data_IF_099328204516
#
_entry.id   IF_099328204516
#
_cell.length_a   1.000
_cell.length_b   1.000
_cell.length_c   1.000
_cell.angle_alpha   90.00
_cell.angle_beta   90.00
_cell.angle_gamma   90.00
#
_symmetry.space_group_name_H-M   'P 1'
#
loop_
_entity.id
_entity.type
_entity.pdbx_description
1 polymer ?
#
# COMPACT_ATOMS: atom_id res chain seq x y z
N UNK A 1 28.10 36.50 -1.60
CA UNK A 1 28.03 34.80 -1.03
C UNK A 1 27.16 34.04 -2.36
N UNK A 2 28.30 33.16 -2.97
CA UNK A 2 27.73 31.81 -3.77
C UNK A 2 26.42 31.61 -3.54
N UNK A 3 25.84 31.41 -4.65
CA UNK A 3 24.87 30.88 -4.97
C UNK A 3 24.88 29.03 -4.51
N UNK A 4 24.52 28.69 -3.49
CA UNK A 4 24.89 26.99 -3.67
C UNK A 4 24.08 25.97 -4.48
N UNK A 5 24.46 25.70 -5.49
CA UNK A 5 23.30 24.77 -5.88
C UNK A 5 22.52 24.09 -5.36
N UNK A 6 22.02 24.37 -5.06
CA UNK A 6 20.64 23.39 -4.42
C UNK A 6 20.08 22.41 -5.12
N UNK A 7 20.20 21.38 -3.82
CA UNK A 7 19.49 19.94 -4.36
C UNK A 7 18.27 19.93 -3.91
N UNK A 8 17.47 18.94 -4.44
CA UNK A 8 16.25 17.82 -3.70
C UNK A 8 16.71 16.51 -2.67
N UNK A 9 15.69 15.95 -2.36
CA UNK A 9 16.33 14.98 -1.39
C UNK A 9 17.18 13.78 -2.12
N UNK A 10 16.54 13.72 -3.24
CA UNK A 10 17.04 12.68 -4.16
C UNK A 10 18.57 13.24 -4.81
N UNK A 11 18.91 14.52 -4.62
CA UNK A 11 20.22 15.07 -5.01
C UNK A 11 19.83 15.86 -6.33
N UNK A 12 18.85 15.62 -6.98
CA UNK A 12 18.66 16.37 -8.07
C UNK A 12 18.66 17.97 -7.75
N UNK A 13 19.47 18.76 -9.45
CA UNK A 13 19.53 19.81 -9.20
C UNK A 13 18.55 21.32 -8.96
N UNK A 14 18.22 21.76 -8.22
CA UNK A 14 16.95 22.90 -8.30
C UNK A 14 17.42 24.34 -9.06
N UNK A 15 16.56 24.37 -9.81
CA UNK A 15 17.39 25.98 -10.80
C UNK A 15 16.24 27.04 -9.49
N UNK A 16 16.69 28.47 -9.29
CA UNK A 16 15.93 29.02 -8.39
C UNK A 16 14.62 29.54 -8.95
N UNK A 17 14.55 29.55 -10.01
CA UNK A 17 13.26 29.84 -11.13
C UNK A 17 13.44 28.87 -12.29
N UNK A 18 12.10 28.45 -12.52
CA UNK A 18 11.73 27.63 -13.70
C UNK A 18 10.72 28.53 -14.53
N UNK A 19 11.40 28.71 -15.43
CA UNK A 19 10.84 29.22 -17.15
C UNK A 19 9.80 28.58 -17.63
N UNK A 20 9.20 28.96 -19.28
CA UNK A 20 8.63 28.28 -19.67
C UNK A 20 9.38 27.54 -20.89
N UNK A 21 10.86 28.05 -21.00
CA UNK A 21 11.80 27.06 -21.99
C UNK A 21 11.90 25.44 -20.92
N UNK A 22 11.83 25.73 -19.73
CA UNK A 22 11.52 24.68 -18.79
C UNK A 22 10.59 23.31 -18.74
N UNK A 23 10.19 24.19 -19.73
CA UNK A 23 8.59 23.07 -19.44
C UNK A 23 8.66 21.60 -20.44
N UNK A 24 8.21 20.69 -20.04
CA UNK A 24 8.38 19.55 -20.32
C UNK A 24 7.16 19.47 -21.52
N UNK A 25 6.72 18.87 -22.68
CA UNK A 25 5.99 18.73 -23.68
C UNK A 25 4.81 18.35 -22.40
N UNK A 26 3.45 18.39 -23.16
CA UNK A 26 2.55 18.48 -22.28
C UNK A 26 2.07 16.90 -22.00
N UNK A 27 1.62 17.14 -20.73
CA UNK A 27 0.75 15.51 -20.38
C UNK A 27 -0.51 15.94 -20.59
N UNK A 28 -0.61 14.23 -21.43
CA UNK A 28 -2.73 14.10 -21.41
C UNK A 28 -3.48 14.51 -20.33
N UNK A 29 -4.72 14.86 -20.54
CA UNK A 29 -5.78 14.48 -19.50
C UNK A 29 -5.74 13.70 -18.28
N UNK A 30 -6.51 13.84 -17.21
CA UNK A 30 -6.34 12.80 -15.95
C UNK A 30 -7.20 11.51 -16.67
N UNK A 31 -6.80 10.47 -16.30
CA UNK A 31 -7.71 9.45 -17.19
C UNK A 31 -7.28 8.85 -18.22
N UNK A 32 -6.33 9.72 -18.87
CA UNK A 32 -5.86 9.44 -20.43
C UNK A 32 -4.41 8.77 -20.23
N UNK A 33 -3.91 7.73 -21.01
CA UNK A 33 -2.46 7.26 -20.64
C UNK A 33 -1.76 8.42 -21.13
N UNK A 34 -0.46 8.35 -20.48
CA UNK A 34 -0.01 7.39 -19.64
C UNK A 34 -0.04 7.62 -18.15
N UNK A 35 -1.35 8.60 -18.21
CA UNK A 35 -1.91 8.73 -16.23
C UNK A 35 -1.32 9.78 -15.68
N UNK A 36 -0.02 10.47 -16.19
CA UNK A 36 0.92 11.52 -15.50
C UNK A 36 -0.43 12.62 -14.40
N UNK A 37 -1.54 12.96 -15.28
CA UNK A 37 -1.97 13.48 -14.25
C UNK A 37 -3.29 12.70 -12.90
N UNK A 38 -3.49 11.65 -13.29
CA UNK A 38 -4.18 11.14 -12.74
C UNK A 38 -4.94 10.02 -13.31
N UNK A 39 -5.45 8.83 -12.61
CA UNK A 39 -5.55 7.55 -13.62
C UNK A 39 -7.34 7.63 -13.42
N UNK A 40 -7.96 8.63 -12.93
CA UNK A 40 -9.40 8.44 -13.37
C UNK A 40 -9.74 9.91 -13.49
N UNK A 41 -10.37 10.34 -15.02
CA UNK A 41 -10.60 11.77 -15.44
C UNK A 41 -11.38 12.76 -14.54
N UNK A 42 -12.05 12.43 -13.36
CA UNK A 42 -12.51 13.01 -12.11
C UNK A 42 -11.42 13.51 -11.25
N UNK A 43 -10.80 12.46 -10.81
CA UNK A 43 -10.02 12.34 -9.95
C UNK A 43 -10.89 12.71 -8.52
N UNK A 44 -10.85 14.02 -7.45
CA UNK A 44 -11.42 14.34 -6.36
C UNK A 44 -12.62 15.06 -6.45
N UNK A 45 -12.82 15.24 -7.68
CA UNK A 45 -14.18 16.04 -7.65
C UNK A 45 -15.72 15.17 -7.81
N UNK A 46 -15.15 13.72 -8.36
CA UNK A 46 -16.06 12.79 -8.50
C UNK A 46 -16.12 11.74 -7.05
N UNK A 47 -14.57 11.45 -6.43
CA UNK A 47 -15.02 10.48 -5.08
C UNK A 47 -13.13 11.09 -4.49
N UNK A 48 -13.40 11.52 -3.29
CA UNK A 48 -12.24 12.33 -2.41
C UNK A 48 -11.41 10.70 -2.32
N UNK A 49 -9.97 10.45 -1.90
CA UNK A 49 -9.41 9.71 -1.23
C UNK A 49 -10.17 9.07 -0.01
N UNK A 50 -9.30 7.56 -0.05
CA UNK A 50 -10.11 6.65 0.98
C UNK A 50 -9.32 7.19 1.91
N UNK A 51 -10.18 7.89 3.13
CA UNK A 51 -9.47 8.19 4.38
C UNK A 51 -9.41 7.18 5.23
N UNK A 52 -7.82 6.53 5.36
CA UNK A 52 -7.70 5.13 5.89
C UNK A 52 -6.46 5.47 6.71
N UNK A 53 -7.08 5.30 8.12
CA UNK A 53 -5.68 5.48 9.22
C UNK A 53 -5.56 4.04 9.63
N UNK A 54 -4.48 3.76 9.77
CA UNK A 54 -3.50 2.70 10.00
C UNK A 54 -3.94 2.03 11.59
N UNK A 55 -4.77 1.62 12.06
CA UNK A 55 -4.30 1.11 13.19
C UNK A 55 -4.74 -0.19 14.18
N UNK A 56 -4.65 -0.85 15.18
CA UNK A 56 -4.76 -2.46 15.74
C UNK A 56 -3.44 -2.12 16.57
N UNK A 57 -3.87 -2.81 18.26
CA UNK A 57 -2.75 -2.66 18.83
C UNK A 57 -3.66 -3.66 20.21
N UNK A 58 -3.03 -4.05 20.95
CA UNK A 58 -3.64 -4.92 21.91
C UNK A 58 -4.45 -6.30 21.45
N UNK A 59 -5.11 -6.60 21.89
CA UNK A 59 -6.43 -7.40 21.67
C UNK A 59 -7.02 -7.38 20.71
N UNK A 60 -7.72 -8.55 20.12
CA UNK A 60 -9.25 -7.98 19.22
C UNK A 60 -9.99 -7.18 19.47
N UNK A 61 -10.19 -7.55 20.55
CA UNK A 61 -11.46 -6.31 21.16
C UNK A 61 -10.91 -5.17 21.48
N UNK A 62 -10.09 -4.72 21.52
CA UNK A 62 -9.61 -3.39 21.85
C UNK A 62 -9.53 -2.63 20.45
N UNK A 63 -8.54 -3.52 19.48
CA UNK A 63 -8.49 -3.02 18.04
C UNK A 63 -10.00 -3.15 17.93
N UNK A 64 -10.91 -3.66 17.60
CA UNK A 64 -12.29 -3.68 17.28
C UNK A 64 -13.19 -2.66 17.65
N UNK A 65 -13.08 -2.22 18.82
CA UNK A 65 -13.67 -1.09 19.72
C UNK A 65 -12.83 0.04 19.04
N UNK A 66 -11.53 0.22 18.29
CA UNK A 66 -11.00 1.39 17.81
C UNK A 66 -11.31 1.65 16.23
N UNK A 67 -11.57 0.06 16.03
CA UNK A 67 -12.55 0.24 14.19
C UNK A 67 -13.59 0.88 14.48
N UNK A 68 -14.52 0.24 15.23
CA UNK A 68 -15.75 0.95 15.31
C UNK A 68 -16.01 2.02 15.48
N UNK A 69 -14.95 2.87 16.41
CA UNK A 69 -14.69 4.58 16.71
C UNK A 69 -14.44 5.07 15.53
N UNK A 70 -13.43 4.61 14.77
CA UNK A 70 -12.92 5.05 13.83
C UNK A 70 -14.28 5.45 12.51
N UNK A 71 -14.75 4.28 12.38
CA UNK A 71 -16.20 4.34 11.45
C UNK A 71 -17.17 5.61 11.70
N UNK A 72 -17.30 5.60 13.01
CA UNK A 72 -18.10 6.67 13.88
C UNK A 72 -17.74 8.11 13.60
N UNK A 73 -16.15 8.07 13.43
CA UNK A 73 -15.60 9.68 13.03
C UNK A 73 -15.54 9.94 11.43
N UNK A 74 -16.03 8.69 10.63
CA UNK A 74 -16.23 9.10 9.02
C UNK A 74 -15.17 8.67 8.11
N UNK A 75 -14.32 7.84 9.12
CA UNK A 75 -13.36 6.65 8.55
C UNK A 75 -14.25 5.70 7.28
N UNK A 76 -13.65 5.71 5.93
CA UNK A 76 -14.43 5.29 5.10
C UNK A 76 -14.05 3.52 4.77
N UNK A 77 -12.99 3.15 5.60
CA UNK A 77 -12.13 1.99 5.06
C UNK A 77 -10.90 1.65 6.48
N UNK A 78 -11.23 0.14 6.88
CA UNK A 78 -10.24 0.03 7.77
C UNK A 78 -8.91 -0.08 7.43
N UNK A 79 -7.63 0.05 8.32
CA UNK A 79 -6.13 -0.77 8.06
C UNK A 79 -5.76 -1.96 9.64
N UNK A 80 -5.58 -2.58 9.09
CA UNK A 80 -5.68 -3.97 10.46
C UNK A 80 -3.74 -3.37 10.13
N UNK A 81 -3.49 -3.53 11.43
CA UNK A 81 -1.89 -3.62 11.82
C UNK A 81 -2.01 -4.95 13.07
N UNK A 82 -0.90 -5.89 12.15
CA UNK A 82 -0.72 -6.77 13.17
C UNK A 82 0.37 -6.93 14.30
N UNK A 83 0.61 -7.32 15.03
CA UNK A 83 1.78 -7.89 15.81
C UNK A 83 3.21 -8.26 15.50
N UNK A 84 4.02 -8.60 15.94
CA UNK A 84 5.03 -9.30 15.32
C UNK A 84 5.00 -10.86 15.24
N UNK A 85 4.68 -11.28 16.22
CA UNK A 85 4.44 -12.97 16.20
C UNK A 85 3.19 -13.01 14.90
N UNK A 86 1.81 -12.60 14.79
CA UNK A 86 1.12 -12.61 14.04
C UNK A 86 1.87 -12.55 12.40
N UNK A 87 2.76 -11.75 12.21
CA UNK A 87 2.94 -11.38 10.80
C UNK A 87 4.54 -12.29 10.31
N UNK A 88 5.36 -12.79 11.04
CA UNK A 88 6.17 -14.01 10.87
C UNK A 88 5.38 -15.28 11.51
N UNK A 89 4.38 -15.65 11.50
CA UNK A 89 3.81 -16.73 11.78
C UNK A 89 3.92 -18.01 13.09
N UNK A 90 4.20 -16.96 14.12
CA UNK A 90 3.98 -17.79 15.24
C UNK A 90 2.87 -17.18 16.35
N UNK A 91 2.07 -18.19 16.41
CA UNK A 91 1.20 -17.92 17.62
C UNK A 91 1.58 -17.32 19.25
N UNK A 92 0.60 -16.68 19.49
CA UNK A 92 0.82 -15.93 20.97
C UNK A 92 1.59 -16.94 22.10
N UNK A 93 1.20 -17.76 22.28
CA UNK A 93 2.37 -18.98 23.60
C UNK A 93 3.57 -19.32 22.84
N UNK A 94 3.88 -19.10 21.63
CA UNK A 94 5.59 -19.82 21.12
C UNK A 94 6.60 -18.86 21.50
N UNK A 95 7.57 -19.58 22.12
CA UNK A 95 8.45 -18.89 23.17
C UNK A 95 9.33 -17.70 22.01
N UNK A 96 9.34 -17.70 21.05
CA UNK A 96 9.69 -16.54 20.18
C UNK A 96 8.61 -15.42 20.04
N UNK A 97 7.66 -15.60 20.58
CA UNK A 97 6.29 -14.37 20.96
C UNK A 97 6.71 -13.28 21.88
N UNK A 98 7.33 -14.16 22.99
CA UNK A 98 7.10 -13.53 24.30
C UNK A 98 7.90 -12.13 24.32
N UNK A 99 6.90 -11.26 24.52
CA UNK A 99 7.37 -9.81 25.16
C UNK A 99 6.87 -8.70 23.53
N UNK A 100 6.25 -9.81 22.80
CA UNK A 100 6.08 -9.01 21.37
C UNK A 100 4.26 -9.24 20.32
N UNK A 101 3.89 -10.08 21.53
CA UNK A 101 2.38 -10.32 21.44
C UNK A 101 1.11 -8.85 21.78
N UNK A 102 0.66 -8.32 21.12
CA UNK A 102 -0.18 -7.37 20.92
C UNK A 102 0.24 -6.08 20.89
N UNK A 103 1.72 -5.77 20.97
CA UNK A 103 2.61 -4.60 21.30
C UNK A 103 3.06 -3.45 19.81
N UNK A 104 2.56 -4.17 18.40
CA UNK A 104 2.91 -3.33 17.63
C UNK A 104 1.82 -3.42 16.72
N UNK A 105 0.42 -4.32 17.37
CA UNK A 105 -0.39 -4.46 16.36
C UNK A 105 -1.49 -5.60 16.97
N UNK A 106 -2.53 -6.00 16.12
CA UNK A 106 -3.25 -7.24 17.28
C UNK A 106 -2.42 -8.70 16.86
N UNK A 107 -2.92 -9.16 17.72
CA UNK A 107 -2.71 -10.81 17.96
C UNK A 107 -3.75 -11.69 17.36
N UNK A 108 -3.42 -12.29 16.29
CA UNK A 108 -4.05 -12.87 16.07
C UNK A 108 -3.63 -14.53 15.57
N UNK A 109 -4.05 -15.48 16.12
CA UNK A 109 -3.77 -16.73 16.98
C UNK A 109 -4.85 -18.04 16.01
N UNK A 110 -6.23 -17.44 15.89
CA UNK A 110 -7.21 -18.26 14.96
C UNK A 110 -8.05 -17.83 14.88
N UNK A 111 -9.21 -18.43 14.12
CA UNK A 111 -10.58 -17.54 13.57
C UNK A 111 -11.33 -16.75 14.70
N UNK A 112 -11.21 -17.30 16.04
CA UNK A 112 -12.15 -17.01 17.12
C UNK A 112 -11.29 -15.61 17.16
N UNK A 113 -10.30 -15.41 17.15
CA UNK A 113 -9.74 -13.83 17.25
C UNK A 113 -9.70 -13.35 15.91
N UNK A 114 -10.23 -13.70 15.04
CA UNK A 114 -10.55 -12.84 14.04
C UNK A 114 -11.99 -12.19 13.87
N UNK A 115 -13.08 -13.40 14.39
CA UNK A 115 -14.24 -12.78 14.49
C UNK A 115 -14.58 -11.77 15.38
N UNK A 116 -14.01 -11.79 17.00
CA UNK A 116 -13.82 -10.80 17.83
C UNK A 116 -13.31 -9.28 17.30
N UNK A 117 -12.51 -9.50 16.29
CA UNK A 117 -11.60 -8.43 15.50
C UNK A 117 -12.75 -7.67 14.53
N UNK A 118 -13.41 -8.67 13.48
CA UNK A 118 -14.24 -8.01 13.19
C UNK A 118 -15.80 -8.02 13.64
N UNK A 119 -16.21 -8.05 14.76
CA UNK A 119 -17.56 -8.48 14.88
C UNK A 119 -17.90 -6.78 14.95
N UNK A 120 -19.30 -6.97 14.27
CA UNK A 120 -20.28 -5.93 13.95
C UNK A 120 -19.44 -4.69 12.60
N UNK A 121 -18.42 -5.30 12.38
CA UNK A 121 -17.97 -4.47 11.23
C UNK A 121 -19.05 -4.63 9.94
N UNK A 122 -19.59 -4.27 9.13
CA UNK A 122 -20.23 -4.95 8.15
C UNK A 122 -19.32 -4.53 6.75
N UNK A 123 -18.45 -6.29 6.28
CA UNK A 123 -17.45 -6.39 6.11
C UNK A 123 -18.37 -6.66 3.78
N UNK A 124 -19.22 -6.11 3.49
CA UNK A 124 -19.92 -5.95 2.55
C UNK A 124 -19.84 -4.31 2.69
N UNK A 125 -19.53 -3.43 3.21
CA UNK A 125 -19.62 -1.78 3.03
C UNK A 125 -18.13 -1.39 3.31
N UNK A 126 -17.82 -1.66 3.68
CA UNK A 126 -16.27 -1.25 4.31
C UNK A 126 -14.93 -2.15 3.84
N UNK A 127 -14.12 -1.17 3.40
CA UNK A 127 -13.17 -1.83 2.76
C UNK A 127 -11.87 -1.92 3.74
N UNK A 128 -11.21 -3.28 3.45
CA UNK A 128 -10.69 -3.32 4.72
C UNK A 128 -8.83 -3.76 4.18
N UNK A 129 -8.04 -2.75 4.64
CA UNK A 129 -6.40 -3.11 4.36
C UNK A 129 -5.69 -4.12 5.42
N UNK A 130 -5.01 -4.94 5.03
CA UNK A 130 -4.39 -5.99 5.94
C UNK A 130 -2.45 -5.90 5.92
N UNK A 131 -1.95 -5.20 6.71
CA UNK A 131 -0.36 -4.67 6.37
C UNK A 131 0.34 -6.24 6.89
N UNK A 132 -0.09 -6.89 6.00
CA UNK A 132 0.17 -8.48 6.34
C UNK A 132 1.17 -8.70 5.43
N UNK A 133 2.22 -9.24 5.31
CA UNK A 133 3.27 -10.32 4.45
C UNK A 133 3.36 -12.04 4.13
N UNK A 134 4.36 -12.46 4.88
CA UNK A 134 4.96 -13.78 4.64
C UNK A 134 3.12 -14.55 5.20
N UNK A 135 2.22 -13.85 5.63
CA UNK A 135 1.03 -14.91 6.54
C UNK A 135 -0.17 -14.31 5.65
N UNK A 136 0.16 -13.59 4.60
CA UNK A 136 -1.01 -13.07 4.24
C UNK A 136 -1.89 -13.92 3.45
N UNK A 137 -1.61 -14.89 3.11
CA UNK A 137 -2.89 -15.75 2.68
C UNK A 137 -3.76 -16.54 3.50
N UNK A 138 -2.85 -16.81 4.76
CA UNK A 138 -3.74 -17.43 6.20
C UNK A 138 -4.46 -15.99 6.67
N UNK A 139 -4.29 -15.05 6.64
CA UNK A 139 -5.50 -14.17 7.41
C UNK A 139 -6.14 -13.52 6.21
N UNK A 140 -5.83 -13.49 5.13
CA UNK A 140 -7.15 -13.72 4.03
C UNK A 140 -8.19 -14.51 4.25
N UNK A 141 -7.81 -15.98 4.53
CA UNK A 141 -8.59 -17.17 4.46
C UNK A 141 -9.47 -16.72 5.47
N UNK A 142 -8.91 -16.20 7.25
CA UNK A 142 -9.60 -16.06 8.54
C UNK A 142 -10.23 -15.11 8.17
N UNK A 143 -9.98 -13.93 7.51
CA UNK A 143 -11.27 -12.69 7.25
C UNK A 143 -12.17 -13.24 6.32
N UNK A 144 -11.97 -14.01 5.17
CA UNK A 144 -12.92 -14.36 4.38
C UNK A 144 -14.46 -15.68 5.18
N UNK A 145 -13.68 -15.84 5.86
CA UNK A 145 -14.23 -17.15 6.58
C UNK A 145 -15.27 -16.21 7.63
N UNK A 146 -14.49 -15.52 8.30
CA UNK A 146 -15.38 -14.48 8.92
C UNK A 146 -16.65 -13.51 7.98
N UNK A 147 -15.98 -13.33 6.83
CA UNK A 147 -17.12 -12.70 6.38
C UNK A 147 -18.13 -13.52 5.52
N UNK A 148 -18.28 -14.91 5.20
CA UNK A 148 -19.08 -15.84 4.84
C UNK A 148 -20.25 -16.19 6.57
N UNK A 149 -19.61 -15.95 7.64
CA UNK A 149 -20.34 -15.92 8.58
C UNK A 149 -21.05 -15.28 9.14
N UNK A 150 -21.01 -13.61 8.42
CA UNK A 150 -21.73 -12.72 8.55
C UNK A 150 -22.73 -12.74 7.22
N UNK A 151 -22.71 -13.88 6.34
CA UNK A 151 -23.52 -13.58 5.31
C UNK A 151 -23.28 -12.82 3.95
N UNK A 152 -21.89 -12.09 3.92
CA UNK A 152 -21.05 -11.70 3.28
C UNK A 152 -21.06 -12.59 1.88
N UNK A 153 -21.37 -12.36 0.54
CA UNK A 153 -20.93 -12.79 -0.60
C UNK A 153 -19.65 -12.47 -1.51
N UNK A 154 -19.00 -13.22 -1.69
CA UNK A 154 -17.56 -13.30 -1.82
C UNK A 154 -17.23 -12.07 -2.84
N UNK A 155 -18.11 -11.76 -3.52
CA UNK A 155 -18.24 -10.17 -4.85
C UNK A 155 -18.49 -8.79 -3.55
N UNK A 156 -18.92 -8.97 -2.51
CA UNK A 156 -19.01 -8.12 -1.76
C UNK A 156 -17.80 -7.73 -1.03
N UNK A 157 -17.15 -8.48 -0.81
CA UNK A 157 -15.88 -8.89 0.33
C UNK A 157 -14.60 -7.65 -0.44
N UNK A 158 -14.54 -6.51 -0.47
CA UNK A 158 -12.98 -5.55 -0.54
C UNK A 158 -12.36 -5.40 0.29
N UNK A 159 -11.11 -5.14 -0.34
CA UNK A 159 -10.03 -4.77 1.05
C UNK A 159 -8.87 -5.04 -0.32
N UNK A 160 -7.80 -5.19 0.61
CA UNK A 160 -6.03 -5.18 0.36
C UNK A 160 -5.50 -6.08 1.00
N UNK A 161 -4.37 -7.35 0.80
CA UNK A 161 -3.35 -7.33 1.51
C UNK A 161 -2.27 -6.84 0.93
N UNK A 162 -0.92 -6.60 2.01
CA UNK A 162 0.09 -6.22 1.88
C UNK A 162 1.17 -7.31 0.20
N UNK A 163 0.99 -8.10 1.28
CA UNK A 163 1.61 -9.03 0.27
C UNK A 163 2.85 -8.99 -0.65
N UNK A 164 3.29 -7.95 0.02
CA UNK A 164 4.86 -7.89 -0.76
C UNK A 164 6.41 -8.26 -0.15
N UNK A 165 6.46 -9.80 -0.33
CA UNK A 165 7.39 -10.28 0.61
C UNK A 165 9.03 -9.41 -0.23
N UNK A 166 9.56 -9.00 -1.57
CA UNK A 166 10.20 -8.48 -1.79
C UNK A 166 11.08 -7.61 -0.68
N UNK A 167 10.01 -6.95 -0.64
CA UNK A 167 10.74 -5.57 -0.07
C UNK A 167 10.33 -6.22 1.72
N UNK A 168 9.99 -7.25 1.89
CA UNK A 168 10.80 -8.02 3.62
C UNK A 168 12.12 -8.10 3.57
N UNK A 169 12.86 -8.88 2.54
CA UNK A 169 13.87 -8.61 2.17
C UNK A 169 14.73 -7.60 2.45
N UNK A 170 14.11 -6.19 1.49
CA UNK A 170 15.02 -5.57 1.09
C UNK A 170 15.21 -4.65 2.06
N UNK A 171 13.99 -4.19 3.13
CA UNK A 171 13.99 -3.69 4.35
C UNK A 171 12.73 -3.94 5.54
N UNK A 172 12.45 -4.75 5.21
CA UNK A 172 11.44 -4.50 6.86
C UNK A 172 11.53 -5.74 7.46
N UNK A 173 12.04 -6.82 7.23
CA UNK A 173 12.20 -8.11 7.72
C UNK A 173 11.23 -9.18 8.53
N UNK A 174 9.93 -9.09 8.32
CA UNK A 174 9.10 -9.69 8.47
C UNK A 174 9.09 -10.90 7.62
N UNK A 175 10.11 -11.28 7.11
CA UNK A 175 10.29 -12.94 5.96
C UNK A 175 9.74 -14.02 6.99
N UNK A 176 9.30 -14.96 6.39
CA UNK A 176 9.42 -16.37 6.95
C UNK A 176 10.10 -17.67 6.51
N UNK A 177 10.00 -17.63 5.29
CA UNK A 177 10.12 -18.63 3.97
C UNK A 177 11.41 -17.68 3.02
N UNK A 178 12.73 -18.94 2.16
CA UNK A 178 13.45 -18.32 1.64
C UNK A 178 12.67 -17.74 0.35
N UNK A 179 13.18 -16.70 -0.64
CA UNK A 179 12.57 -15.61 -1.87
C UNK A 179 11.56 -16.58 -2.87
N UNK A 180 12.25 -17.63 -3.52
CA UNK A 180 11.67 -18.80 -3.93
C UNK A 180 10.13 -19.44 -3.69
N UNK A 181 10.10 -19.46 -2.33
CA UNK A 181 8.75 -20.59 -1.99
C UNK A 181 7.74 -19.23 -1.52
N UNK A 182 8.41 -18.00 -1.32
CA UNK A 182 7.25 -16.59 -0.58
C UNK A 182 6.98 -16.11 -1.96
N UNK A 183 7.48 -16.15 -3.17
CA UNK A 183 7.26 -15.72 -4.60
C UNK A 183 6.25 -16.44 -4.49
N UNK A 184 6.15 -17.82 -5.03
CA UNK A 184 5.00 -19.09 -5.04
C UNK A 184 3.78 -18.45 -3.94
N UNK A 185 3.84 -18.44 -2.80
CA UNK A 185 2.55 -18.05 -2.27
C UNK A 185 2.25 -17.07 -2.85
N UNK A 186 2.55 -15.37 -2.64
CA UNK A 186 2.30 -14.62 -3.47
C UNK A 186 1.37 -14.87 -5.09
N UNK A 187 1.96 -15.65 -5.82
CA UNK A 187 1.25 -15.72 -6.76
C UNK A 187 0.17 -16.75 -7.22
N UNK A 188 0.06 -17.97 -6.04
CA UNK A 188 -1.06 -18.53 -5.86
C UNK A 188 -1.91 -17.76 -4.82
N UNK A 189 -1.64 -16.97 -4.13
CA UNK A 189 -3.03 -15.57 -3.56
C UNK A 189 -3.14 -15.45 -4.84
N UNK A 190 -2.84 -14.28 -5.99
CA UNK A 190 -3.68 -13.96 -6.57
C UNK A 190 -4.21 -15.27 -7.97
N UNK A 191 -4.09 -15.86 -8.07
CA UNK A 191 -5.06 -17.26 -8.73
C UNK A 191 -6.49 -17.93 -7.93
N UNK A 192 -6.10 -17.57 -6.71
CA UNK A 192 -7.18 -17.80 -5.55
C UNK A 192 -8.08 -16.67 -5.43
N UNK A 193 -7.82 -15.79 -5.41
CA UNK A 193 -8.17 -14.51 -6.05
C UNK A 193 -8.91 -14.21 -6.76
N UNK A 194 -8.56 -14.46 -7.88
CA UNK A 194 -9.07 -14.54 -9.44
C UNK A 194 -10.62 -15.14 -8.97
N UNK A 195 -10.77 -16.47 -8.88
CA UNK A 195 -12.00 -17.25 -8.23
C UNK A 195 -12.43 -17.47 -7.44
N UNK A 196 -12.17 -16.50 -6.39
CA UNK A 196 -13.05 -16.48 -5.45
C UNK A 196 -13.32 -15.60 -4.22
N UNK A 197 -12.42 -14.19 -4.80
CA UNK A 197 -12.19 -12.80 -3.88
C UNK A 197 -12.31 -12.09 -5.40
N UNK A 198 -12.86 -11.84 -5.97
CA UNK A 198 -12.75 -11.15 -7.50
C UNK A 198 -12.19 -9.57 -7.04
N UNK A 199 -12.73 -9.18 -6.38
CA UNK A 199 -12.66 -7.67 -5.89
C UNK A 199 -11.94 -7.32 -4.93
N UNK A 200 -11.07 -8.46 -4.46
CA UNK A 200 -10.13 -8.25 -3.29
C UNK A 200 -8.62 -7.71 -4.42
N UNK A 201 -7.98 -6.88 -3.68
CA UNK A 201 -6.51 -6.07 -4.20
C UNK A 201 -5.89 -7.35 -3.82
N UNK A 202 -4.75 -7.84 -4.34
CA UNK A 202 -4.21 -9.17 -3.83
C UNK A 202 -2.67 -9.36 -3.53
N UNK A 203 -2.17 -7.71 -4.02
CA UNK A 203 -0.84 -6.69 -3.40
C UNK A 203 -0.88 -5.80 -3.41
N UNK A 204 -0.07 -5.07 -2.66
CA UNK A 204 0.39 -3.72 -2.27
C UNK A 204 1.65 -3.55 -2.62
N UNK A 205 2.02 -3.61 -3.21
CA UNK A 205 3.55 -3.12 -3.65
C UNK A 205 4.21 -1.94 -3.54
N UNK A 206 5.05 -2.11 -1.90
CA UNK A 206 5.22 -1.02 -1.16
C UNK A 206 6.86 -0.57 -1.33
N UNK A 207 6.78 0.66 -1.44
CA UNK A 207 7.70 1.58 -1.24
C UNK A 207 8.23 2.88 -0.35
N UNK A 208 7.11 2.86 0.76
CA UNK A 208 6.75 3.17 1.90
C UNK A 208 7.96 2.82 2.87
N UNK A 209 8.73 1.16 2.83
CA UNK A 209 9.13 0.75 3.92
C UNK A 209 10.63 0.80 3.24
N UNK A 210 11.39 0.43 2.20
CA UNK A 210 12.32 1.40 1.63
C UNK A 210 12.82 2.90 1.96
N UNK A 211 11.83 3.78 1.83
CA UNK A 211 11.76 5.35 1.86
C UNK A 211 12.31 5.17 3.99
N UNK A 212 11.32 4.83 4.29
CA UNK A 212 11.38 4.86 5.91
C UNK A 212 12.98 4.16 6.09
N UNK A 213 13.16 3.06 5.47
CA UNK A 213 15.18 2.23 5.48
C UNK A 213 16.20 3.08 4.86
N UNK A 214 15.41 4.63 4.61
CA UNK A 214 16.88 5.49 3.91
C UNK A 214 16.81 5.84 2.59
N UNK A 215 15.68 5.37 1.40
CA UNK A 215 16.02 5.54 0.19
C UNK A 215 15.28 6.67 -0.23
N UNK A 216 15.69 7.23 -1.13
CA UNK A 216 15.69 8.54 -1.71
C UNK A 216 14.60 8.31 -2.72
N UNK A 217 13.67 9.26 -3.39
CA UNK A 217 12.52 9.48 -3.77
C UNK A 217 12.39 8.58 -5.22
N UNK A 218 13.89 8.98 -5.97
CA UNK A 218 14.14 7.92 -6.65
C UNK A 218 14.39 6.73 -6.72
N UNK A 219 14.98 6.03 -5.45
CA UNK A 219 15.15 4.86 -5.54
C UNK A 219 14.23 3.89 -4.67
N UNK A 220 13.42 4.74 -4.00
CA UNK A 220 11.95 4.49 -3.70
C UNK A 220 11.06 3.74 -5.07
N UNK A 221 11.01 4.67 -6.18
CA UNK A 221 10.30 4.35 -7.21
C UNK A 221 10.79 3.36 -7.92
N UNK A 222 12.14 3.41 -7.77
CA UNK A 222 13.10 2.39 -9.16
C UNK A 222 12.91 0.72 -8.36
N UNK A 223 13.25 0.60 -6.86
CA UNK A 223 13.07 -0.40 -6.48
C UNK A 223 11.55 -1.24 -6.43
N UNK A 224 10.57 -0.15 -5.83
CA UNK A 224 8.92 -0.66 -6.08
C UNK A 224 8.68 -0.97 -7.48
N UNK A 225 9.11 -0.33 -8.39
CA UNK A 225 8.82 -0.60 -9.92
C UNK A 225 9.89 -1.75 -10.15
N UNK A 226 10.73 -2.35 -9.88
CA UNK A 226 11.45 -3.60 -9.86
C UNK A 226 10.60 -4.79 -9.55
N UNK A 227 10.33 -4.85 -7.98
CA UNK A 227 9.47 -5.45 -7.22
C UNK A 227 8.44 -5.78 -7.96
N UNK A 228 7.47 -4.72 -8.52
CA UNK A 228 6.50 -5.43 -9.67
C UNK A 228 6.51 -5.69 -11.18
N UNK A 229 7.74 -5.59 -11.37
CA UNK A 229 8.21 -6.11 -12.70
C UNK A 229 8.55 -7.95 -12.32
N UNK A 230 8.86 -7.84 -11.06
CA UNK A 230 9.57 -9.34 -10.52
C UNK A 230 7.58 -10.21 -10.22
N UNK A 231 7.30 -9.54 -9.67
CA UNK A 231 5.84 -10.27 -9.28
C UNK A 231 5.47 -10.35 -10.84
N UNK A 232 4.87 -9.56 -12.12
CA UNK A 232 4.49 -10.01 -13.27
C UNK A 232 4.86 -10.68 -13.64
N UNK A 233 6.57 -10.63 -14.26
CA UNK A 233 7.01 -11.63 -14.38
C UNK A 233 6.66 -13.06 -13.91
N UNK A 234 6.91 -13.39 -11.68
CA UNK A 234 6.56 -14.59 -11.48
C UNK A 234 5.15 -15.05 -11.89
N UNK A 235 3.91 -14.08 -11.62
CA UNK A 235 2.62 -14.55 -12.25
C UNK A 235 2.25 -15.25 -13.71
N UNK A 236 3.10 -14.27 -14.66
CA UNK A 236 2.76 -15.23 -16.11
C UNK A 236 3.12 -16.50 -16.16
N UNK A 237 4.86 -16.57 -15.36
CA UNK A 237 5.76 -18.10 -15.11
C UNK A 237 4.45 -19.24 -14.59
N UNK A 238 3.80 -18.70 -13.54
CA UNK A 238 2.91 -19.09 -13.11
C UNK A 238 1.98 -20.05 -13.83
N UNK A 239 2.15 -19.08 -15.23
CA UNK A 239 0.63 -19.42 -16.03
C UNK A 239 -0.58 -18.48 -15.99
N UNK A 240 -0.71 -17.42 -15.28
CA UNK A 240 -2.05 -16.58 -14.90
C UNK A 240 -1.46 -15.75 -16.16
N UNK A 241 -2.52 -15.22 -16.58
CA UNK A 241 -2.87 -14.34 -17.63
C UNK A 241 -2.59 -12.84 -17.12
N UNK A 242 -2.18 -11.96 -18.04
CA UNK A 242 -1.29 -10.43 -17.62
C UNK A 242 -2.82 -9.79 -16.63
N UNK A 243 -4.02 -9.98 -17.46
CA UNK A 243 -5.31 -8.88 -17.31
C UNK A 243 -6.20 -10.01 -16.15
N UNK A 244 -5.70 -10.98 -16.07
CA UNK A 244 -6.80 -11.84 -14.79
C UNK A 244 -5.87 -11.50 -13.32
N UNK A 245 -4.84 -10.53 -13.20
CA UNK A 245 -4.66 -9.94 -12.30
C UNK A 245 -3.96 -8.93 -11.97
N UNK A 246 -3.19 -8.04 -12.76
CA UNK A 246 -3.03 -6.84 -12.66
C UNK A 246 -3.91 -5.88 -12.75
N UNK A 247 -5.18 -6.10 -12.99
CA UNK A 247 -6.35 -5.07 -12.44
C UNK A 247 -6.28 -4.91 -11.24
N UNK A 248 -6.07 -5.92 -10.07
CA UNK A 248 -6.01 -5.83 -8.37
C UNK A 248 -4.39 -5.38 -8.25
N UNK A 249 -3.41 -5.29 -9.36
CA UNK A 249 -2.32 -4.71 -8.36
C UNK A 249 -2.45 -3.41 -7.84
N UNK A 250 -1.73 -3.07 -6.57
CA UNK A 250 -1.80 -1.83 -6.09
C UNK A 250 -0.24 -1.18 -5.30
N UNK A 251 -0.51 -0.24 -5.24
CA UNK A 251 1.10 0.22 -4.68
C UNK A 251 1.16 0.99 -2.81
N UNK A 252 2.15 0.90 -2.17
CA UNK A 252 1.73 1.66 -1.09
C UNK A 252 3.70 2.81 -1.19
N UNK A 253 2.93 4.06 -1.36
CA UNK A 253 4.41 4.56 -1.09
C UNK A 253 4.41 5.65 0.16
N UNK A 254 5.70 6.02 0.22
CA UNK A 254 5.74 6.61 1.83
C UNK A 254 5.53 8.37 0.74
N UNK A 255 4.93 9.50 1.95
CA UNK A 255 5.45 10.95 1.20
C UNK A 255 6.12 11.78 2.31
N UNK A 256 7.61 12.14 1.94
CA UNK A 256 8.01 12.67 2.80
C UNK A 256 8.31 14.41 2.35
N UNK A 257 9.12 15.26 3.27
CA UNK A 257 9.10 16.28 3.36
C UNK A 257 9.49 17.62 2.26
N UNK A 258 10.31 16.58 1.31
CA UNK A 258 10.53 17.47 0.07
C UNK A 258 9.09 17.55 -0.65
N UNK A 259 8.38 18.83 -0.32
CA UNK A 259 7.07 18.48 -0.78
C UNK A 259 7.07 18.51 -2.57
N UNK A 260 7.82 19.21 -3.39
CA UNK A 260 7.56 19.09 -4.66
C UNK A 260 7.98 17.70 -5.31
N UNK A 261 9.20 17.57 -4.62
CA UNK A 261 10.02 15.87 -4.96
C UNK A 261 8.39 15.22 -5.15
N UNK A 262 7.61 15.04 -3.61
CA UNK A 262 6.85 13.78 -3.80
C UNK A 262 5.48 13.87 -4.39
N UNK A 263 5.28 15.02 -5.14
CA UNK A 263 4.08 15.49 -5.77
C UNK A 263 4.70 14.62 -7.16
N UNK A 264 6.00 14.94 -7.84
CA UNK A 264 6.60 14.60 -8.62
C UNK A 264 6.61 12.99 -8.55
N UNK A 265 7.16 12.36 -7.79
CA UNK A 265 7.34 10.91 -7.31
C UNK A 265 6.24 10.40 -7.97
N UNK A 266 4.72 10.49 -7.17
CA UNK A 266 4.30 9.86 -7.31
C UNK A 266 3.47 10.20 -8.87
N UNK A 267 3.72 11.14 -9.71
CA UNK A 267 3.19 11.08 -11.16
C UNK A 267 4.20 10.28 -12.20
N UNK A 268 5.59 10.84 -11.78
CA UNK A 268 6.22 9.83 -12.45
C UNK A 268 6.04 8.64 -12.47
N UNK A 269 6.16 7.84 -11.31
CA UNK A 269 5.69 6.34 -10.68
C UNK A 269 4.49 6.46 -11.88
N UNK A 270 3.56 7.08 -11.95
CA UNK A 270 2.17 6.23 -12.66
C UNK A 270 2.36 6.14 -14.18
N UNK A 271 3.43 7.60 -14.57
CA UNK A 271 3.63 7.20 -15.96
C UNK A 271 4.79 6.04 -16.48
N UNK A 272 5.77 6.01 -15.75
CA UNK A 272 6.39 4.63 -15.46
C UNK A 272 5.79 3.29 -15.93
N UNK A 273 5.09 3.13 -14.69
CA UNK A 273 4.15 1.90 -14.60
C UNK A 273 3.31 1.92 -15.72
N UNK A 274 2.50 2.74 -16.31
CA UNK A 274 1.47 2.72 -17.38
C UNK A 274 2.81 2.23 -19.03
N UNK A 275 3.44 2.99 -19.22
CA UNK A 275 4.46 2.65 -20.21
C UNK A 275 5.16 1.21 -19.68
N UNK A 276 5.30 0.45 -18.82
CA UNK A 276 5.97 -1.09 -18.17
C UNK A 276 4.95 -1.84 -18.33
N UNK A 277 3.57 -1.67 -18.26
CA UNK A 277 2.59 -2.77 -18.70
C UNK A 277 2.15 -2.49 -20.16
N UNK A 278 2.22 -1.70 -20.88
CA UNK A 278 1.81 -1.33 -21.85
C UNK A 278 2.91 -2.03 -22.94
N UNK A 279 4.49 -1.66 -22.61
CA UNK A 279 5.43 -1.24 -23.84
C UNK A 279 6.29 -2.93 -23.11
N UNK A 280 6.21 -3.37 -22.33
CA UNK A 280 7.32 -4.88 -21.68
C UNK A 280 6.22 -5.97 -21.37
N UNK A 281 5.21 -5.99 -21.12
CA UNK A 281 4.02 -6.79 -20.74
C UNK A 281 2.76 -6.70 -21.48
N UNK A 282 2.42 -6.00 -22.91
CA UNK A 282 1.63 -6.22 -23.41
C UNK A 282 0.28 -5.60 -23.01
N UNK A 283 -0.47 -5.49 -21.83
CA UNK A 283 -1.21 -5.48 -20.97
C UNK A 283 -2.52 -4.45 -21.58
N UNK A 284 -3.13 -5.19 -21.93
CA UNK A 284 -4.62 -4.33 -22.93
C UNK A 284 -5.65 -3.40 -22.21
N UNK A 285 -6.28 -4.21 -20.88
CA UNK A 285 -7.09 -3.67 -20.18
C UNK A 285 -6.82 -2.30 -19.82
N UNK A 286 -7.10 -1.24 -19.38
CA UNK A 286 -6.61 0.00 -18.83
C UNK A 286 -6.57 0.14 -17.46
N UNK A 287 -6.96 -0.76 -16.81
CA UNK A 287 -7.07 -1.26 -15.28
C UNK A 287 -5.92 -1.78 -14.99
N UNK A 288 -5.18 -2.16 -15.83
CA UNK A 288 -3.96 -3.17 -15.35
C UNK A 288 -2.49 -1.85 -15.76
N UNK A 289 -2.75 -0.99 -16.73
CA UNK A 289 -2.33 0.11 -16.46
C UNK A 289 -2.27 1.23 -15.88
N UNK A 290 -3.25 1.40 -14.71
CA UNK A 290 -3.31 2.19 -13.95
C UNK A 290 -2.74 1.73 -13.00
N UNK A 291 -1.31 2.71 -12.41
CA UNK A 291 -1.10 2.57 -10.85
C UNK A 291 -2.15 3.02 -9.98
N UNK A 292 -2.55 2.41 -9.14
CA UNK A 292 -3.52 2.98 -8.03
C UNK A 292 -2.39 2.51 -6.19
N UNK A 293 -2.26 4.05 -5.64
CA UNK A 293 -1.82 3.50 -4.61
C UNK A 293 -2.39 4.27 -3.20
N UNK A 294 -2.06 3.75 -1.86
CA UNK A 294 -1.79 3.99 -0.99
C UNK A 294 -0.79 5.32 -0.72
N UNK A 295 -0.90 5.99 0.45
CA UNK A 295 0.30 7.11 0.89
C UNK A 295 0.36 7.05 2.42
N UNK A 296 1.26 7.08 2.82
CA UNK A 296 1.42 7.40 4.41
C UNK A 296 2.25 7.90 4.66
N UNK A 297 2.58 9.30 4.91
CA UNK A 297 3.08 10.20 5.75
C UNK A 297 4.25 9.87 6.02
N UNK A 298 5.39 10.37 6.34
CA UNK A 298 6.89 9.37 6.90
C UNK A 298 7.04 9.39 8.05
N UNK A 299 7.21 8.28 8.38
CA UNK A 299 7.20 8.01 10.30
C UNK A 299 8.76 8.29 10.49
N UNK A 300 9.38 8.43 9.71
CA UNK A 300 11.29 9.11 9.82
C UNK A 300 11.26 10.40 10.26
N UNK A 301 10.19 11.02 9.35
CA UNK A 301 10.25 12.45 9.35
C UNK A 301 9.88 13.26 10.95
N UNK A 302 9.41 12.63 11.54
CA UNK A 302 8.29 12.81 12.65
C UNK A 302 9.55 13.14 13.93
N UNK A 303 8.97 13.60 15.15
CA UNK A 303 10.53 14.36 15.85
C UNK A 303 9.41 14.04 17.11
N UNK A 304 10.14 13.34 18.44
CA UNK A 304 9.54 12.94 19.85
C UNK A 304 9.75 14.16 20.73
N UNK A 305 10.48 15.21 20.09
CA UNK A 305 10.88 16.50 20.76
C UNK A 305 9.74 17.72 20.09
N UNK A 306 9.39 18.68 20.90
CA UNK A 306 8.34 19.46 20.31
C UNK A 306 7.19 18.48 19.20
N UNK A 307 6.99 17.66 19.97
CA UNK A 307 5.80 17.09 18.97
C UNK A 307 4.44 17.61 18.24
N UNK A 308 4.28 18.61 18.84
CA UNK A 308 2.85 19.43 17.78
C UNK A 308 3.59 20.06 16.72
N UNK A 309 4.94 19.95 16.23
CA UNK A 309 5.14 20.76 15.04
C UNK A 309 4.90 19.16 14.31
N UNK A 310 5.04 18.40 14.27
CA UNK A 310 4.81 16.95 13.64
C UNK A 310 3.41 17.35 12.86
N UNK A 311 2.46 17.84 13.29
CA UNK A 311 1.02 18.52 12.88
C UNK A 311 1.13 19.21 11.74
N UNK A 312 2.24 20.20 11.48
CA UNK A 312 2.76 20.76 10.46
C UNK A 312 3.47 20.11 9.16
N UNK A 313 4.38 18.92 10.01
CA UNK A 313 4.96 17.78 8.75
C UNK A 313 3.96 17.09 8.33
N UNK A 314 3.36 16.38 9.10
CA UNK A 314 1.83 15.84 8.41
C UNK A 314 0.86 16.62 7.58
N UNK A 315 0.49 17.53 7.94
CA UNK A 315 -0.15 18.62 7.08
C UNK A 315 0.30 18.12 5.92
N UNK A 316 1.60 19.13 5.45
CA UNK A 316 2.70 19.49 4.64
C UNK A 316 2.32 17.91 3.49
N UNK A 317 3.04 16.96 4.26
CA UNK A 317 3.09 15.49 3.31
C UNK A 317 1.75 14.98 3.32
N UNK A 318 0.49 15.38 3.75
CA UNK A 318 -0.70 15.21 3.07
C UNK A 318 -0.81 15.47 2.19
N UNK A 319 -0.49 16.93 2.01
CA UNK A 319 -1.29 17.78 0.88
C UNK A 319 -0.10 17.50 -0.17
N UNK A 320 0.86 16.83 -0.36
CA UNK A 320 1.78 16.21 -1.28
C UNK A 320 1.33 15.50 -1.94
N UNK A 321 0.84 14.18 -1.12
CA UNK A 321 -0.15 12.94 -1.49
C UNK A 321 -1.48 13.67 -1.78
N UNK A 322 -2.26 14.73 -1.76
CA UNK A 322 -3.46 14.80 -2.41
C UNK A 322 -2.93 15.35 -3.49
N UNK A 323 -2.31 16.39 -3.73
CA UNK A 323 -1.51 16.98 -4.99
C UNK A 323 -1.01 15.66 -6.00
N UNK A 324 -0.71 14.91 -5.35
CA UNK A 324 -0.26 13.73 -5.97
C UNK A 324 -1.15 12.99 -6.55
N UNK A 325 -2.04 12.97 -6.37
CA UNK A 325 -3.37 11.89 -6.67
C UNK A 325 -3.44 10.82 -6.01
N UNK A 326 -2.95 10.60 -5.16
CA UNK A 326 -3.44 9.05 -4.18
C UNK A 326 -4.81 8.55 -4.44
N UNK A 327 -5.25 7.32 -4.09
CA UNK A 327 -5.98 6.64 -3.64
C UNK A 327 -6.89 6.42 -2.44
N UNK A 328 -5.75 6.35 -1.39
CA UNK A 328 -6.06 6.32 0.13
C UNK A 328 -4.41 6.85 1.11
#
# INVERSE_FOLDING_TARGET
MGVTDVKNDSGLPLKPVYVVGDRRAEEPPPGTFPYTRGIHRDMYRGRLWTMRQYAGFGTAAESNKRYRFLLDKGQTGLSIAFDLPTQIGYDSDHPMANGEVGKVGVAIDSLEDMEVLLDGIPLDRVSTSMTINSTAAMLLLLYQLVAEKQGVAPEKITGTVQNDILKEYAARGTYIFPPKPSMRLVTDLFAYCRESLPNWNTISISGYHMREAGATAAEEIAFTLSHAIAYVEAALAAGLAIDDFAPRVSFFFACHMDFFEEVAKFRAARRMWARIMRDRFHARDERSLALRFHTQTGGVTLTAQQPLNNVVRTTLEAMSAVLGGTQS
#
